data_IF_911830003217
#
_entry.id   IF_911830003217
#
_cell.length_a   1.000
_cell.length_b   1.000
_cell.length_c   1.000
_cell.angle_alpha   90.00
_cell.angle_beta   90.00
_cell.angle_gamma   90.00
#
_symmetry.space_group_name_H-M   'P 1'
#
loop_
_entity.id
_entity.type
_entity.pdbx_description
1 polymer ?
#
# COMPACT_ATOMS: atom_id res chain seq x y z
N UNK A 1 30.26 22.30 -20.29
CA UNK A 1 29.77 21.20 -20.30
C UNK A 1 29.07 20.14 -19.27
N UNK A 2 27.44 20.79 -19.48
CA UNK A 2 26.89 20.08 -18.15
C UNK A 2 26.27 18.87 -18.52
N UNK A 3 26.74 17.90 -17.69
CA UNK A 3 25.72 16.39 -17.43
C UNK A 3 24.14 16.89 -17.35
N UNK A 4 23.60 16.07 -18.07
CA UNK A 4 22.12 16.17 -17.89
C UNK A 4 21.74 14.47 -17.61
N UNK A 5 22.06 15.09 -15.72
CA UNK A 5 21.54 13.57 -14.92
C UNK A 5 19.75 13.60 -15.26
N UNK A 6 19.65 11.84 -16.15
CA UNK A 6 18.16 12.02 -16.51
C UNK A 6 17.57 11.59 -15.28
N UNK A 7 16.39 11.94 -15.24
CA UNK A 7 15.47 11.57 -13.69
C UNK A 7 15.18 10.25 -14.10
N UNK A 8 15.60 9.56 -12.34
CA UNK A 8 15.33 8.14 -12.57
C UNK A 8 13.62 7.35 -12.67
N UNK A 9 14.26 6.64 -13.41
CA UNK A 9 12.87 6.08 -13.91
C UNK A 9 12.00 4.75 -12.89
N UNK A 10 10.87 5.46 -12.44
CA UNK A 10 10.12 4.76 -11.68
C UNK A 10 9.98 3.31 -12.09
N UNK A 11 10.88 2.38 -12.28
CA UNK A 11 10.50 1.18 -12.52
C UNK A 11 9.42 0.37 -11.54
N UNK A 12 8.03 0.64 -12.28
CA UNK A 12 6.90 -0.12 -11.88
C UNK A 12 7.23 -1.67 -11.78
N UNK A 13 7.28 -2.16 -10.52
CA UNK A 13 7.72 -3.76 -10.53
C UNK A 13 6.51 -4.42 -10.80
N UNK A 14 6.31 -5.47 -11.31
CA UNK A 14 5.00 -6.57 -11.50
C UNK A 14 5.58 -7.14 -10.14
N UNK A 15 3.77 -7.63 -9.91
CA UNK A 15 3.69 -8.53 -8.46
C UNK A 15 4.63 -9.29 -8.48
N UNK A 16 5.29 -10.19 -7.07
CA UNK A 16 5.76 -11.36 -7.36
C UNK A 16 4.85 -12.09 -7.35
N UNK A 17 5.23 -13.41 -7.64
CA UNK A 17 4.51 -14.79 -7.64
C UNK A 17 4.59 -14.99 -5.61
N UNK A 18 3.18 -15.24 -5.45
CA UNK A 18 3.11 -15.53 -4.07
C UNK A 18 1.92 -13.96 -3.59
N UNK A 19 2.21 -12.93 -4.41
CA UNK A 19 1.41 -11.93 -4.21
C UNK A 19 0.21 -12.43 -3.83
N UNK A 20 -1.11 -11.95 -2.62
CA UNK A 20 -2.11 -11.80 -2.81
C UNK A 20 -2.89 -10.88 -3.63
N UNK A 21 -3.57 -11.29 -4.38
CA UNK A 21 -4.65 -9.69 -5.71
C UNK A 21 -5.62 -9.89 -5.44
N UNK A 22 -6.50 -8.16 -5.83
CA UNK A 22 -7.47 -8.46 -5.96
C UNK A 22 -8.49 -8.27 -7.16
N UNK A 23 -9.21 -9.11 -8.18
CA UNK A 23 -9.91 -9.04 -9.42
C UNK A 23 -10.77 -7.67 -9.41
N UNK A 24 -10.26 -6.57 -10.26
CA UNK A 24 -10.88 -5.65 -10.40
C UNK A 24 -12.17 -5.28 -11.49
N UNK A 25 -12.80 -7.16 -11.87
CA UNK A 25 -13.96 -7.01 -12.81
C UNK A 25 -13.96 -8.36 -12.28
N UNK A 26 -14.95 -8.54 -13.13
CA UNK A 26 -15.57 -10.24 -13.16
C UNK A 26 -14.69 -10.89 -14.69
N UNK A 27 -14.26 -12.33 -13.80
CA UNK A 27 -13.36 -12.87 -14.48
C UNK A 27 -14.23 -14.06 -15.64
N UNK A 28 -14.24 -13.61 -16.47
CA UNK A 28 -15.42 -14.62 -17.27
C UNK A 28 -14.33 -15.67 -18.36
N UNK A 29 -15.04 -16.88 -17.99
CA UNK A 29 -14.35 -18.21 -18.44
C UNK A 29 -14.37 -18.60 -20.04
N UNK A 30 -14.29 -19.35 -20.87
CA UNK A 30 -14.13 -19.23 -21.84
C UNK A 30 -15.83 -19.46 -22.61
N UNK A 31 -16.50 -20.25 -21.55
CA UNK A 31 -18.03 -20.59 -22.16
C UNK A 31 -18.62 -19.44 -21.83
N UNK A 32 -18.39 -18.32 -21.73
CA UNK A 32 -19.33 -17.07 -21.48
C UNK A 32 -19.40 -16.42 -20.06
N UNK A 33 -19.35 -17.68 -18.82
CA UNK A 33 -19.74 -17.59 -17.93
C UNK A 33 -19.05 -17.06 -16.19
N UNK A 34 -19.49 -16.38 -15.80
CA UNK A 34 -18.91 -15.66 -14.33
C UNK A 34 -17.92 -16.65 -13.65
N UNK A 35 -16.90 -16.92 -13.89
CA UNK A 35 -16.06 -17.72 -12.82
C UNK A 35 -16.00 -17.26 -11.49
N UNK A 36 -15.69 -16.31 -11.33
CA UNK A 36 -15.16 -15.03 -10.04
C UNK A 36 -15.58 -14.06 -10.49
N UNK A 37 -16.30 -13.12 -9.55
CA UNK A 37 -16.97 -12.17 -9.24
C UNK A 37 -16.01 -10.62 -9.44
N UNK A 38 -15.93 -9.26 -9.52
CA UNK A 38 -15.34 -8.34 -8.98
C UNK A 38 -15.20 -8.59 -7.88
N UNK A 39 -13.68 -8.38 -7.22
CA UNK A 39 -12.98 -8.21 -5.65
C UNK A 39 -13.35 -9.85 -5.15
N UNK A 40 -12.99 -10.95 -6.04
CA UNK A 40 -12.35 -12.20 -6.01
C UNK A 40 -10.84 -12.12 -5.84
N UNK A 41 -10.41 -12.92 -5.18
CA UNK A 41 -9.04 -13.01 -3.91
C UNK A 41 -8.14 -14.36 -4.68
N UNK A 42 -7.53 -13.94 -5.13
CA UNK A 42 -6.26 -14.80 -5.76
C UNK A 42 -4.82 -14.66 -5.56
N UNK A 43 -3.92 -15.66 -6.03
CA UNK A 43 -2.33 -15.55 -5.89
C UNK A 43 -1.80 -15.30 -6.96
N UNK A 44 -0.63 -14.70 -7.41
CA UNK A 44 -0.19 -14.78 -8.47
C UNK A 44 0.73 -15.72 -8.37
N UNK A 45 0.89 -16.53 -9.40
CA UNK A 45 1.64 -18.35 -9.85
C UNK A 45 2.54 -17.97 -10.93
N UNK A 46 2.24 -16.69 -11.44
CA UNK A 46 3.28 -16.88 -12.49
C UNK A 46 3.55 -14.69 -12.55
N UNK A 47 3.95 -14.50 -12.29
CA UNK A 47 4.57 -12.73 -12.50
C UNK A 47 5.38 -12.24 -14.17
N UNK A 48 4.02 -11.41 -15.07
CA UNK A 48 5.35 -11.39 -16.03
C UNK A 48 6.56 -10.47 -15.64
N UNK A 49 7.04 -10.46 -16.68
CA UNK A 49 9.01 -9.88 -16.76
C UNK A 49 8.24 -8.23 -17.01
N UNK A 50 7.15 -8.09 -17.62
CA UNK A 50 6.97 -6.35 -17.99
C UNK A 50 5.37 -6.49 -17.68
N UNK A 51 4.85 -5.23 -18.02
CA UNK A 51 3.65 -4.78 -17.53
C UNK A 51 2.73 -5.19 -18.75
N UNK A 52 3.17 -5.52 -19.76
CA UNK A 52 2.12 -6.21 -21.25
C UNK A 52 1.79 -7.34 -21.25
N UNK A 53 2.31 -7.87 -20.43
CA UNK A 53 2.39 -9.48 -20.28
C UNK A 53 0.56 -9.64 -19.35
N UNK A 54 -0.14 -10.57 -19.14
CA UNK A 54 -0.72 -11.10 -18.03
C UNK A 54 -0.19 -12.13 -16.67
N UNK A 55 -0.65 -11.57 -15.79
CA UNK A 55 -0.40 -12.26 -14.75
C UNK A 55 -1.23 -13.39 -14.65
N UNK A 56 -0.49 -14.31 -14.23
CA UNK A 56 -1.33 -15.83 -14.13
C UNK A 56 -1.74 -15.44 -12.35
N UNK A 57 -3.19 -15.76 -12.34
CA UNK A 57 -3.54 -15.98 -10.66
C UNK A 57 -4.15 -17.34 -10.62
N UNK A 58 -4.02 -17.71 -9.74
CA UNK A 58 -4.98 -19.27 -9.08
C UNK A 58 -6.02 -18.90 -7.97
N UNK A 59 -7.12 -19.07 -8.11
CA UNK A 59 -8.33 -18.77 -7.04
C UNK A 59 -8.22 -19.88 -6.20
N UNK A 60 -9.03 -19.63 -5.13
CA UNK A 60 -9.05 -20.55 -4.07
C UNK A 60 -9.77 -22.38 -4.35
N UNK A 61 -10.49 -21.94 -5.33
CA UNK A 61 -11.45 -23.27 -5.70
C UNK A 61 -10.29 -24.16 -7.10
N UNK A 62 -9.11 -23.64 -7.58
CA UNK A 62 -7.85 -23.98 -8.23
C UNK A 62 -7.70 -23.84 -9.54
N UNK A 63 -8.73 -22.82 -9.99
CA UNK A 63 -8.94 -21.88 -11.21
C UNK A 63 -7.74 -21.36 -11.58
N UNK A 64 -7.15 -21.28 -12.46
CA UNK A 64 -6.29 -20.38 -13.00
C UNK A 64 -6.11 -19.49 -14.38
N UNK A 65 -6.48 -18.29 -14.24
CA UNK A 65 -6.49 -17.12 -15.31
C UNK A 65 -5.44 -16.43 -15.25
N UNK A 66 -5.57 -15.57 -16.34
CA UNK A 66 -4.74 -15.01 -17.05
C UNK A 66 -5.08 -13.37 -16.82
N UNK A 67 -4.79 -12.89 -16.19
CA UNK A 67 -5.34 -11.19 -16.06
C UNK A 67 -4.07 -9.99 -16.08
N UNK A 68 -4.73 -8.98 -16.42
CA UNK A 68 -3.60 -7.47 -16.57
C UNK A 68 -3.13 -7.16 -15.80
N UNK A 69 -2.17 -6.58 -15.41
CA UNK A 69 -2.12 -5.40 -14.73
C UNK A 69 -3.34 -4.47 -14.31
N UNK A 70 -3.82 -3.87 -14.90
CA UNK A 70 -4.79 -3.04 -14.47
C UNK A 70 -6.05 -3.90 -13.97
N UNK A 71 -6.57 -4.85 -14.32
CA UNK A 71 -7.78 -6.06 -13.76
C UNK A 71 -7.11 -6.13 -12.61
N UNK A 72 -5.80 -6.22 -11.51
CA UNK A 72 -5.53 -6.47 -10.54
C UNK A 72 -5.25 -5.25 -9.39
N UNK A 73 -5.32 -5.79 -8.05
CA UNK A 73 -4.88 -4.57 -7.11
C UNK A 73 -4.42 -5.71 -6.32
N UNK A 74 -3.13 -5.40 -5.44
CA UNK A 74 -2.50 -6.08 -4.06
C UNK A 74 -3.67 -6.15 -2.92
N UNK A 75 -4.16 -7.00 -2.29
CA UNK A 75 -5.04 -7.61 -1.34
C UNK A 75 -4.87 -6.38 -0.19
N UNK A 76 -3.62 -6.16 0.15
CA UNK A 76 -3.23 -5.00 0.84
C UNK A 76 -4.12 -3.31 0.80
N UNK A 77 -3.80 -3.16 -0.53
CA UNK A 77 -4.44 -1.98 -0.97
C UNK A 77 -5.93 -2.25 -1.05
N UNK A 78 -6.21 -2.97 -1.53
CA UNK A 78 -7.85 -3.08 -1.79
C UNK A 78 -9.09 -2.95 -0.19
N UNK A 79 -8.03 -4.28 0.65
CA UNK A 79 -8.24 -3.56 2.23
C UNK A 79 -7.92 -2.01 2.59
N UNK A 80 -6.88 -1.23 2.21
CA UNK A 80 -6.82 0.30 2.53
C UNK A 80 -7.68 0.79 1.95
N UNK A 81 -9.16 0.46 0.59
CA UNK A 81 -9.72 1.63 -0.41
C UNK A 81 -10.48 2.25 1.15
N UNK A 82 -11.02 1.55 2.37
CA UNK A 82 -11.91 2.27 3.50
C UNK A 82 -10.54 2.96 4.37
N UNK A 83 -9.24 2.63 4.58
CA UNK A 83 -8.45 2.58 5.74
C UNK A 83 -7.26 3.61 5.06
N UNK A 84 -6.91 3.58 3.95
CA UNK A 84 -6.14 4.37 3.13
C UNK A 84 -6.37 5.82 2.55
N UNK A 85 -7.75 6.14 2.69
CA UNK A 85 -8.44 7.37 2.56
C UNK A 85 -7.84 8.10 3.84
N UNK A 86 -7.83 7.60 5.25
CA UNK A 86 -7.09 8.23 5.94
C UNK A 86 -5.81 8.16 6.31
N UNK A 87 -4.89 7.31 5.56
CA UNK A 87 -3.74 7.30 5.21
C UNK A 87 -3.25 8.72 4.12
N UNK A 88 -4.25 8.63 3.50
CA UNK A 88 -3.84 10.02 2.47
C UNK A 88 -3.68 11.01 2.80
N UNK A 89 -4.84 11.04 3.71
CA UNK A 89 -5.32 12.21 4.34
C UNK A 89 -4.25 12.53 5.77
N UNK A 90 -3.47 11.61 6.48
CA UNK A 90 -2.71 11.54 7.20
C UNK A 90 -1.30 12.16 6.68
N UNK A 91 -1.21 12.06 5.20
CA UNK A 91 0.07 12.82 4.63
C UNK A 91 -0.51 13.66 4.22
N UNK A 92 -0.94 14.14 3.64
CA UNK A 92 -1.52 15.54 3.26
C UNK A 92 -1.33 16.47 4.87
N UNK A 93 -1.96 16.12 5.94
CA UNK A 93 -1.75 16.83 6.78
C UNK A 93 -0.43 17.09 7.65
N UNK A 94 -0.16 17.56 8.29
CA UNK A 94 1.38 17.76 9.01
C UNK A 94 0.50 16.96 10.02
N UNK A 95 1.01 16.09 10.65
CA UNK A 95 1.04 15.23 11.67
C UNK A 95 0.89 16.07 13.14
N UNK A 96 1.67 16.88 12.78
CA UNK A 96 2.24 17.60 14.30
C UNK A 96 0.97 19.11 14.08
N UNK A 97 -0.29 19.30 12.99
CA UNK A 97 -1.00 20.52 13.50
C UNK A 97 -2.04 19.84 14.12
N UNK A 98 -2.36 18.37 14.31
CA UNK A 98 -3.16 18.08 14.95
C UNK A 98 -2.80 17.71 16.32
N UNK A 99 -2.11 17.74 16.82
CA UNK A 99 -1.11 17.31 18.42
C UNK A 99 -1.67 18.42 19.13
N UNK A 100 -2.59 18.86 19.74
CA UNK A 100 -3.49 19.52 20.64
C UNK A 100 -2.53 20.04 22.08
N UNK A 101 -1.62 19.18 22.37
CA UNK A 101 -0.76 18.87 23.42
C UNK A 101 0.46 18.69 23.30
N UNK A 102 1.66 18.26 24.11
CA UNK A 102 3.08 18.24 23.69
C UNK A 102 3.68 18.06 24.92
N UNK A 103 4.24 17.54 25.57
CA UNK A 103 5.50 17.76 26.53
C UNK A 103 6.58 16.49 26.29
N UNK A 104 7.81 17.04 26.80
CA UNK A 104 9.20 16.49 26.81
C UNK A 104 8.68 15.79 28.90
N UNK A 105 9.10 14.23 28.55
CA UNK A 105 9.13 13.33 29.86
C UNK A 105 10.69 12.86 30.02
N UNK A 106 10.75 12.87 31.40
CA UNK A 106 11.85 12.21 31.61
C UNK A 106 13.36 13.07 32.22
N UNK A 107 14.74 12.52 32.19
CA UNK A 107 15.64 12.89 32.35
C UNK A 107 15.49 14.28 31.56
N UNK A 108 15.53 14.29 30.55
CA UNK A 108 15.20 15.90 29.74
C UNK A 108 14.34 16.79 30.00
N UNK A 109 13.30 16.52 30.62
CA UNK A 109 12.25 17.15 31.32
C UNK A 109 12.98 18.21 32.79
N UNK A 110 13.80 17.27 33.67
CA UNK A 110 14.21 17.30 34.92
C UNK A 110 15.47 17.90 34.91
N UNK A 111 16.33 18.08 33.59
CA UNK A 111 17.62 18.48 33.77
C UNK A 111 18.59 17.66 34.19
N UNK A 112 18.07 16.47 34.10
CA UNK A 112 18.99 15.12 34.42
C UNK A 112 19.54 14.58 33.21
N UNK A 113 19.59 14.88 31.75
CA UNK A 113 20.45 14.27 31.10
C UNK A 113 21.65 14.57 31.16
N UNK A 114 22.40 13.07 30.21
CA UNK A 114 23.51 13.00 29.63
C UNK A 114 23.31 12.59 28.08
N UNK A 115 24.62 12.64 27.74
CA UNK A 115 25.11 12.25 26.35
C UNK A 115 24.38 10.72 25.70
N UNK A 116 23.75 10.02 26.87
CA UNK A 116 23.23 8.64 26.37
C UNK A 116 21.77 8.61 26.22
N UNK A 117 21.00 9.98 27.26
CA UNK A 117 19.43 10.17 27.63
C UNK A 117 19.24 10.25 26.30
N UNK A 118 17.83 9.65 25.84
CA UNK A 118 16.52 9.77 25.13
C UNK A 118 15.52 11.00 25.07
N UNK A 119 15.01 11.70 24.49
CA UNK A 119 14.20 12.32 24.07
C UNK A 119 12.65 11.88 23.84
N UNK A 120 12.16 11.35 25.23
CA UNK A 120 10.75 10.96 25.30
C UNK A 120 9.36 12.28 25.14
N UNK A 121 9.39 12.50 23.46
CA UNK A 121 7.82 12.92 23.72
C UNK A 121 6.42 12.47 23.75
N UNK A 122 5.97 13.42 24.79
CA UNK A 122 4.60 12.51 24.93
C UNK A 122 3.13 13.52 24.60
N UNK A 123 1.83 13.46 23.95
CA UNK A 123 1.34 14.57 23.89
C UNK A 123 -0.40 13.70 23.29
N UNK A 124 -1.16 14.49 22.94
CA UNK A 124 -2.70 14.00 22.78
C UNK A 124 -3.09 14.94 21.19
N UNK A 125 -3.03 13.66 20.25
CA UNK A 125 -3.23 13.85 18.76
C UNK A 125 -5.26 14.48 19.18
N UNK A 126 -5.43 15.06 18.43
CA UNK A 126 -6.80 15.14 18.18
C UNK A 126 -6.64 15.17 16.08
N UNK A 127 -7.84 14.24 16.10
CA UNK A 127 -8.18 13.67 14.56
C UNK A 127 -8.78 14.85 13.89
N UNK A 128 -8.65 15.33 12.47
CA UNK A 128 -9.33 16.40 12.18
C UNK A 128 -11.42 15.77 12.10
N UNK A 129 -11.92 16.84 11.84
CA UNK A 129 -13.89 16.35 12.15
C UNK A 129 -13.62 16.20 10.50
N UNK A 130 -14.59 15.25 10.41
CA UNK A 130 -15.94 14.73 9.25
C UNK A 130 -16.24 15.88 8.39
#
# INVERSE_FOLDING_TARGET
>A
MTDFTHPSSFRVQPFPVGTQVVTLKDVVGQNGRTLHPRGAVGVVVKSPSDLEHSYRVRFPDGVEEALKSGDLTTLAKFKEGDIGESGVILRRHDLFENVIFQCVIGSQAYGLADGESDVDRRGCYLPPAE
#
